data_IF_081939369783
#
_entry.id   IF_081939369783
#
_cell.length_a   1.000
_cell.length_b   1.000
_cell.length_c   1.000
_cell.angle_alpha   90.00
_cell.angle_beta   90.00
_cell.angle_gamma   90.00
#
_symmetry.space_group_name_H-M   'P 1'
#
loop_
_entity.id
_entity.type
_entity.pdbx_description
1 polymer ?
#
# COMPACT_ATOMS: atom_id res chain seq x y z
N UNK A 1 -29.39 -16.89 -12.15
CA UNK A 1 -27.58 -16.74 -12.33
C UNK A 1 -26.56 -17.33 -13.14
N UNK A 2 -25.98 -16.40 -13.68
CA UNK A 2 -25.18 -17.37 -14.78
C UNK A 2 -23.89 -17.50 -14.29
N UNK A 3 -23.06 -18.99 -14.17
CA UNK A 3 -22.10 -19.30 -13.90
C UNK A 3 -21.03 -18.11 -14.08
N UNK A 4 -20.97 -18.04 -15.40
CA UNK A 4 -20.16 -16.35 -15.26
C UNK A 4 -20.13 -15.11 -14.09
N UNK A 5 -21.56 -14.88 -14.20
CA UNK A 5 -21.70 -13.95 -13.18
C UNK A 5 -21.18 -14.28 -11.33
N UNK A 6 -21.46 -15.56 -11.10
CA UNK A 6 -20.84 -16.08 -9.77
C UNK A 6 -19.30 -16.02 -10.11
N UNK A 7 -18.50 -16.17 -10.79
CA UNK A 7 -16.76 -16.42 -10.70
C UNK A 7 -16.63 -15.08 -10.55
N UNK A 8 -17.07 -13.84 -11.32
CA UNK A 8 -16.50 -12.78 -11.88
C UNK A 8 -17.07 -11.95 -10.67
N UNK A 9 -18.02 -12.26 -9.58
CA UNK A 9 -18.16 -11.59 -7.97
C UNK A 9 -17.06 -12.19 -7.07
N UNK A 10 -16.89 -13.37 -7.41
CA UNK A 10 -15.78 -14.00 -6.60
C UNK A 10 -14.86 -13.45 -6.92
N UNK A 11 -14.15 -13.24 -8.41
CA UNK A 11 -13.14 -12.86 -8.69
C UNK A 11 -12.92 -11.40 -7.78
N UNK A 12 -14.17 -10.09 -8.31
CA UNK A 12 -14.27 -8.98 -7.51
C UNK A 12 -13.98 -8.95 -5.61
N UNK A 13 -14.47 -10.20 -5.19
CA UNK A 13 -14.69 -10.10 -3.73
C UNK A 13 -12.91 -10.52 -3.75
N UNK A 14 -12.63 -11.49 -3.72
CA UNK A 14 -11.32 -11.35 -3.72
C UNK A 14 -10.49 -10.68 -3.85
N UNK A 15 -10.07 -10.14 -5.12
CA UNK A 15 -10.00 -8.49 -5.52
C UNK A 15 -9.72 -7.46 -4.34
N UNK A 16 -10.81 -7.44 -3.76
CA UNK A 16 -10.84 -6.33 -2.73
C UNK A 16 -11.00 -7.03 -1.53
N UNK A 17 -10.69 -8.69 -1.12
CA UNK A 17 -10.31 -8.95 0.30
C UNK A 17 -8.40 -8.85 0.25
N UNK A 18 -7.83 -9.04 -1.09
CA UNK A 18 -6.99 -8.83 -0.81
C UNK A 18 -6.21 -7.39 -1.34
N UNK A 19 -6.71 -6.49 -1.18
CA UNK A 19 -6.74 -5.49 -1.09
C UNK A 19 -6.69 -4.88 0.55
N UNK A 20 -8.08 -5.03 0.71
CA UNK A 20 -7.75 -5.05 2.30
C UNK A 20 -6.95 -5.73 3.21
N UNK A 21 -6.24 -6.52 2.96
CA UNK A 21 -5.51 -7.55 3.55
C UNK A 21 -4.46 -6.96 3.25
N UNK A 22 -3.84 -6.31 2.23
CA UNK A 22 -2.66 -5.54 1.71
C UNK A 22 -2.34 -4.66 2.80
N UNK A 23 -3.84 -3.33 3.03
CA UNK A 23 -3.79 -1.94 3.84
C UNK A 23 -4.02 -2.74 5.51
N UNK A 24 -4.08 -3.79 5.59
CA UNK A 24 -4.58 -4.39 6.81
C UNK A 24 -2.97 -4.93 7.47
N UNK A 25 -2.47 -5.51 6.59
CA UNK A 25 -1.51 -6.56 6.87
C UNK A 25 -0.10 -5.65 7.15
N UNK A 26 -0.02 -4.02 6.71
CA UNK A 26 0.88 -2.98 6.83
C UNK A 26 0.81 -2.87 8.67
N UNK A 27 -0.33 -2.39 8.93
CA UNK A 27 -0.33 -1.92 9.61
C UNK A 27 -0.26 -3.02 10.95
N UNK A 28 -0.65 -4.60 11.01
CA UNK A 28 -0.55 -5.36 11.94
C UNK A 28 0.82 -5.82 12.17
N UNK A 29 1.54 -5.77 11.01
CA UNK A 29 3.22 -6.15 10.96
C UNK A 29 3.85 -5.36 12.18
N UNK A 30 3.66 -3.51 11.42
CA UNK A 30 4.12 -2.60 12.54
C UNK A 30 3.78 -2.64 13.91
N UNK A 31 2.59 -3.02 14.18
CA UNK A 31 2.21 -3.41 15.73
C UNK A 31 3.11 -4.79 16.45
N UNK A 32 2.85 -5.97 15.70
CA UNK A 32 3.12 -6.93 15.79
C UNK A 32 4.96 -6.98 16.38
N UNK A 33 5.51 -6.49 15.70
CA UNK A 33 7.36 -6.33 15.75
C UNK A 33 7.52 -5.28 16.66
N UNK A 34 6.76 -3.60 16.92
CA UNK A 34 7.50 -2.21 17.18
C UNK A 34 6.40 -2.43 18.80
N UNK A 35 5.09 -2.94 18.56
CA UNK A 35 4.16 -2.62 19.90
C UNK A 35 3.87 -1.44 19.92
N UNK A 36 3.60 -1.10 18.97
CA UNK A 36 3.05 1.50 18.46
C UNK A 36 1.85 1.01 17.49
N UNK A 37 0.65 1.19 17.60
CA UNK A 37 -0.34 1.71 16.90
C UNK A 37 0.49 3.01 15.55
N UNK A 38 0.95 2.25 14.58
CA UNK A 38 0.94 3.40 13.53
C UNK A 38 0.05 3.57 12.58
N UNK A 39 -0.82 4.70 13.66
CA UNK A 39 -2.03 5.30 12.55
C UNK A 39 -1.25 6.12 11.61
N UNK A 40 -0.01 6.82 11.42
CA UNK A 40 0.31 7.17 10.40
C UNK A 40 0.63 6.30 9.17
N UNK A 41 0.20 4.98 9.14
CA UNK A 41 1.47 4.11 7.97
C UNK A 41 0.14 4.91 6.75
N UNK A 42 -1.17 5.12 6.33
CA UNK A 42 -1.58 5.30 5.09
C UNK A 42 -0.91 6.89 4.95
N UNK A 43 -0.71 7.59 5.82
CA UNK A 43 0.69 9.05 4.94
C UNK A 43 1.85 8.50 4.72
N UNK A 44 2.16 7.40 4.88
CA UNK A 44 3.39 6.78 4.42
C UNK A 44 2.95 6.51 2.84
N UNK A 45 1.77 5.72 2.95
CA UNK A 45 1.36 5.14 1.22
C UNK A 45 0.79 6.39 0.38
N UNK A 46 0.38 7.22 1.09
CA UNK A 46 -0.03 8.83 0.37
C UNK A 46 1.45 9.15 -0.52
N UNK A 47 2.44 9.63 0.51
CA UNK A 47 3.69 9.88 -0.40
C UNK A 47 4.20 9.13 -0.94
N UNK A 48 3.99 7.99 -1.04
CA UNK A 48 4.75 6.64 -1.73
C UNK A 48 3.62 6.79 -3.41
N UNK A 49 2.09 7.64 -3.52
CA UNK A 49 1.55 7.52 -4.16
C UNK A 49 1.45 8.63 -4.92
N UNK A 50 1.91 9.80 -4.34
CA UNK A 50 2.19 10.76 -4.84
C UNK A 50 3.83 11.09 -5.52
N UNK A 51 4.74 10.87 -5.17
CA UNK A 51 5.79 10.52 -5.88
C UNK A 51 5.40 9.50 -6.85
N UNK A 52 4.89 8.48 -6.95
CA UNK A 52 4.75 7.47 -8.60
C UNK A 52 4.02 8.19 -9.31
N UNK A 53 2.68 8.76 -8.67
CA UNK A 53 2.20 10.02 -10.15
C UNK A 53 2.87 10.52 -10.29
N UNK A 54 3.65 11.52 -9.66
CA UNK A 54 4.43 12.60 -10.39
C UNK A 54 5.56 12.47 -11.33
N UNK A 55 6.27 10.81 -10.81
CA UNK A 55 6.84 10.68 -11.58
C UNK A 55 6.56 10.19 -12.57
N UNK A 56 5.63 9.00 -12.77
CA UNK A 56 4.93 8.62 -13.90
C UNK A 56 4.48 9.47 -15.10
N UNK A 57 3.69 10.88 -14.40
CA UNK A 57 3.05 11.73 -14.93
C UNK A 57 4.13 12.25 -16.03
N UNK A 58 5.84 12.74 -15.13
CA UNK A 58 6.78 13.56 -15.56
C UNK A 58 7.42 12.46 -16.75
N UNK A 59 7.27 11.22 -16.59
CA UNK A 59 8.29 10.23 -17.15
C UNK A 59 7.26 9.68 -18.69
N UNK A 60 5.92 9.51 -18.23
CA UNK A 60 5.04 8.26 -18.72
C UNK A 60 6.04 6.79 -18.77
N UNK A 61 6.65 6.88 -17.75
CA UNK A 61 6.79 5.24 -17.29
C UNK A 61 6.34 4.94 -15.92
N UNK A 62 5.16 3.75 -16.22
CA UNK A 62 5.04 3.16 -14.97
C UNK A 62 6.27 2.87 -13.78
N UNK A 63 7.10 1.99 -14.63
CA UNK A 63 8.07 1.20 -14.20
C UNK A 63 8.99 2.62 -13.00
N UNK A 64 9.09 3.93 -13.14
CA UNK A 64 9.80 4.70 -12.92
C UNK A 64 9.21 5.42 -11.61
N UNK A 65 7.70 5.44 -11.87
CA UNK A 65 6.80 5.55 -10.87
C UNK A 65 6.54 4.56 -9.81
N UNK A 66 6.63 3.56 -10.29
CA UNK A 66 6.80 2.30 -8.95
C UNK A 66 8.06 2.55 -7.72
N UNK A 67 8.80 2.86 -8.73
CA UNK A 67 10.64 2.76 -8.25
C UNK A 67 10.83 4.28 -7.26
N UNK A 68 9.57 5.07 -7.57
CA UNK A 68 9.62 6.37 -6.88
C UNK A 68 8.75 6.34 -5.62
N UNK A 69 8.21 5.56 -5.94
CA UNK A 69 6.68 5.34 -4.89
C UNK A 69 7.76 4.49 -3.72
N UNK A 70 8.01 3.78 -3.86
CA UNK A 70 8.77 2.69 -3.14
C UNK A 70 9.89 3.67 -2.19
N UNK A 71 10.88 4.38 -3.47
CA UNK A 71 11.88 4.70 -2.56
C UNK A 71 10.97 6.12 -1.39
N UNK A 72 10.52 6.46 -2.24
CA UNK A 72 9.64 7.91 -1.32
C UNK A 72 9.18 7.25 -0.30
N UNK A 73 8.30 5.88 0.02
CA UNK A 73 7.96 5.95 0.94
C UNK A 73 8.86 5.04 2.43
N UNK A 74 9.48 4.50 1.44
CA UNK A 74 10.89 3.84 2.06
C UNK A 74 11.92 5.04 3.11
N UNK A 75 11.86 6.03 2.41
CA UNK A 75 13.15 7.38 3.03
C UNK A 75 12.36 7.98 3.52
N UNK A 76 10.68 8.09 3.51
CA UNK A 76 9.88 8.87 3.97
C UNK A 76 9.89 8.08 5.87
N UNK A 77 9.17 7.09 5.42
CA UNK A 77 9.60 5.63 7.28
C UNK A 77 10.70 5.92 7.87
N UNK A 78 11.92 5.96 7.38
CA UNK A 78 13.01 5.71 7.70
C UNK A 78 13.19 7.17 8.59
N UNK A 79 12.94 8.29 8.15
CA UNK A 79 13.19 9.62 8.44
C UNK A 79 11.87 9.86 9.99
N UNK A 80 10.89 9.24 9.54
CA UNK A 80 9.76 8.97 10.57
C UNK A 80 10.23 8.14 11.55
N UNK A 81 10.60 6.99 11.65
CA UNK A 81 11.00 6.29 12.58
C UNK A 81 12.08 6.88 13.22
N UNK A 82 13.36 7.40 12.67
CA UNK A 82 14.88 8.09 13.15
C UNK A 82 14.43 9.04 13.90
N UNK A 83 13.34 10.05 13.98
CA UNK A 83 13.12 10.89 14.07
C UNK A 83 11.67 11.52 15.31
N UNK A 84 10.92 10.02 14.84
CA UNK A 84 9.60 10.48 15.87
C UNK A 84 9.37 9.20 16.59
N UNK A 85 9.39 7.80 15.55
CA UNK A 85 8.79 6.64 16.33
C UNK A 85 9.62 6.28 17.57
N UNK A 86 11.22 6.49 16.93
CA UNK A 86 12.64 6.13 18.49
C UNK A 86 12.26 6.52 19.67
N UNK A 87 11.51 7.94 19.57
CA UNK A 87 11.57 8.67 20.94
C UNK A 87 10.37 8.74 21.45
N UNK A 88 9.41 7.92 20.83
CA UNK A 88 7.93 7.32 21.31
C UNK A 88 7.94 5.81 21.62
N UNK A 89 8.84 5.08 21.67
CA UNK A 89 8.77 3.53 21.81
C UNK A 89 8.73 3.93 23.94
N UNK A 90 9.61 4.47 24.34
CA UNK A 90 9.58 4.64 26.07
C UNK A 90 8.14 5.65 26.61
N UNK A 91 7.36 6.22 25.77
CA UNK A 91 6.08 7.18 25.78
C UNK A 91 5.02 6.34 26.18
N UNK A 92 4.10 6.99 27.24
CA UNK A 92 2.71 6.43 26.89
C UNK A 92 1.93 6.22 25.77
N UNK A 93 1.27 5.37 25.34
CA UNK A 93 0.21 5.10 24.68
C UNK A 93 -0.19 6.34 23.77
N UNK A 94 -0.98 7.39 24.70
CA UNK A 94 -1.79 8.15 24.51
C UNK A 94 -0.46 9.36 23.57
N UNK A 95 0.45 9.48 23.73
CA UNK A 95 1.48 10.65 23.64
C UNK A 95 1.86 9.41 21.96
N UNK A 96 1.59 8.38 22.03
CA UNK A 96 2.32 7.59 20.37
C UNK A 96 1.00 8.36 19.54
N UNK A 97 -0.19 7.73 19.92
CA UNK A 97 -1.18 8.37 18.89
C UNK A 97 -1.46 9.65 18.68
N UNK A 98 -1.64 10.41 19.64
CA UNK A 98 -0.98 11.83 19.28
C UNK A 98 -0.10 12.35 18.23
N UNK A 99 0.96 11.62 19.04
CA UNK A 99 2.21 11.92 17.36
C UNK A 99 2.01 11.44 16.32
N UNK A 100 1.32 10.29 16.09
CA UNK A 100 1.00 9.84 15.19
C UNK A 100 -0.28 10.75 14.17
N UNK A 101 -1.33 11.15 14.96
CA UNK A 101 -2.33 12.45 14.67
C UNK A 101 -1.07 13.38 14.02
N UNK A 102 -0.65 13.74 14.83
CA UNK A 102 0.35 15.28 14.13
C UNK A 102 1.21 14.77 12.88
N UNK A 103 1.47 13.53 12.46
CA UNK A 103 2.45 12.99 11.78
C UNK A 103 1.27 13.25 10.21
N UNK A 104 0.28 12.10 10.68
CA UNK A 104 -0.98 12.56 9.45
C UNK A 104 -0.90 13.96 9.02
N UNK A 105 -1.45 15.06 9.91
CA UNK A 105 -1.44 16.06 9.43
C UNK A 105 -0.79 16.87 8.66
N UNK A 106 0.67 16.95 9.62
CA UNK A 106 1.93 17.17 8.93
C UNK A 106 1.97 16.69 7.63
N UNK A 107 1.87 15.16 6.77
CA UNK A 107 2.02 14.57 5.80
C UNK A 107 0.80 15.24 4.40
N UNK A 108 -0.46 14.84 5.00
CA UNK A 108 -1.55 15.80 4.11
C UNK A 108 -1.11 17.08 3.71
N UNK A 109 -0.87 17.90 4.48
CA UNK A 109 -0.71 19.39 4.57
C UNK A 109 0.21 19.41 3.61
N UNK A 110 1.85 18.98 3.71
CA UNK A 110 2.72 18.93 2.95
C UNK A 110 2.55 18.63 1.98
N UNK A 111 1.87 17.47 1.84
CA UNK A 111 1.10 16.44 0.39
C UNK A 111 0.52 17.63 -0.44
N UNK A 112 -0.77 18.37 -0.03
CA UNK A 112 -1.52 19.53 -0.53
C UNK A 112 -0.83 20.93 -0.81
N UNK A 113 0.63 21.26 0.24
CA UNK A 113 1.36 22.44 -0.18
C UNK A 113 1.69 22.02 -1.88
N UNK A 114 2.76 21.01 -2.35
CA UNK A 114 3.72 19.94 -2.84
C UNK A 114 3.03 20.40 -4.13
N UNK A 115 1.11 19.19 -4.22
CA UNK A 115 0.71 18.98 -4.99
C UNK A 115 -0.83 19.46 -5.42
N UNK A 116 -1.27 19.97 -4.84
CA UNK A 116 -2.29 21.18 -4.54
C UNK A 116 -3.54 19.99 -3.73
N UNK A 117 -4.42 20.36 -3.56
CA UNK A 117 -5.71 19.81 -3.08
C UNK A 117 -6.45 18.81 -3.80
N UNK A 118 -6.22 18.76 -5.02
CA UNK A 118 -6.82 17.43 -6.30
C UNK A 118 -6.14 16.50 -6.08
N UNK A 119 -6.99 15.24 -6.38
CA UNK A 119 -6.16 13.53 -6.52
C UNK A 119 -5.65 13.62 -7.91
N UNK A 120 -4.38 13.49 -7.95
CA UNK A 120 -3.20 13.27 -9.24
C UNK A 120 -3.91 11.83 -9.51
N UNK A 121 -4.39 11.61 -10.28
CA UNK A 121 -4.53 10.21 -11.62
C UNK A 121 -3.19 9.39 -11.70
N UNK A 122 -3.32 8.28 -11.80
CA UNK A 122 -2.06 7.76 -12.28
C UNK A 122 -3.05 6.99 -13.75
N UNK A 123 -2.34 7.45 -15.05
CA UNK A 123 -2.78 5.98 -16.04
C UNK A 123 -2.31 4.86 -15.74
N UNK A 124 -3.03 3.93 -15.94
CA UNK A 124 -3.06 2.39 -15.70
C UNK A 124 -1.87 2.43 -17.52
N UNK A 125 -0.64 1.41 -17.16
CA UNK A 125 0.01 1.17 -18.58
C UNK A 125 -0.51 0.52 -19.30
N UNK A 126 -0.20 0.26 -20.68
CA UNK A 126 -0.72 -0.23 -21.56
C UNK A 126 -0.32 -1.72 -21.29
N UNK A 127 0.36 -1.83 -20.74
CA UNK A 127 0.31 -3.59 -20.39
C UNK A 127 -0.27 -3.98 -19.39
N UNK A 128 -1.16 -3.15 -18.29
CA UNK A 128 -2.27 -3.71 -17.56
C UNK A 128 -3.30 -2.78 -17.84
N UNK A 129 -3.81 -2.18 -18.98
CA UNK A 129 -5.10 -1.56 -19.54
C UNK A 129 -5.58 -2.56 -19.96
N UNK A 130 -7.20 -3.08 -20.05
CA UNK A 130 -8.41 -3.50 -20.44
C UNK A 130 -8.10 -4.78 -20.13
N UNK A 131 -9.39 -5.99 -20.89
CA UNK A 131 -9.46 -7.34 -20.50
C UNK A 131 -8.95 -8.09 -20.96
N UNK A 132 -8.72 -9.00 -20.25
CA UNK A 132 -8.14 -10.77 -20.59
C UNK A 132 -9.34 -11.44 -20.41
N UNK A 133 -9.61 -12.29 -21.68
CA UNK A 133 -10.24 -13.35 -21.80
C UNK A 133 -9.97 -14.89 -21.04
N UNK A 134 -10.46 -15.22 -19.65
CA UNK A 134 -10.70 -15.78 -18.98
C UNK A 134 -11.67 -17.13 -19.63
N UNK A 135 -10.76 -18.47 -19.47
CA UNK A 135 -11.48 -19.86 -20.27
C UNK A 135 -12.74 -19.78 -19.83
N UNK A 136 -14.14 -20.04 -20.25
CA UNK A 136 -15.40 -19.99 -19.96
C UNK A 136 -16.00 -18.68 -20.52
N UNK A 137 -15.18 -17.96 -21.27
CA UNK A 137 -16.17 -16.83 -22.25
C UNK A 137 -15.81 -15.40 -20.66
N UNK A 138 -15.23 -15.27 -19.61
CA UNK A 138 -15.46 -14.33 -18.99
C UNK A 138 -14.08 -13.26 -19.19
N UNK A 139 -14.92 -11.97 -19.89
CA UNK A 139 -13.56 -10.94 -19.85
C UNK A 139 -13.59 -10.07 -18.43
N UNK A 140 -12.09 -9.93 -17.71
CA UNK A 140 -11.99 -9.86 -16.90
C UNK A 140 -10.87 -8.70 -16.97
N UNK A 141 -10.89 -7.50 -15.86
CA UNK A 141 -9.60 -6.17 -16.47
C UNK A 141 -8.50 -7.42 -15.65
N UNK A 142 -7.32 -7.29 -16.87
CA UNK A 142 -5.99 -7.80 -16.61
C UNK A 142 -5.18 -6.86 -15.01
N UNK A 143 -5.12 -5.77 -14.41
CA UNK A 143 -5.09 -4.98 -13.98
C UNK A 143 -5.40 -5.68 -12.15
N UNK A 144 -6.77 -6.24 -12.12
CA UNK A 144 -7.55 -6.54 -11.20
C UNK A 144 -6.75 -8.09 -10.88
N UNK A 145 -6.19 -8.96 -11.86
CA UNK A 145 -5.69 -10.01 -11.75
C UNK A 145 -4.26 -9.73 -11.10
N UNK A 146 -3.72 -8.66 -11.90
CA UNK A 146 -2.31 -8.56 -11.23
C UNK A 146 -2.09 -7.77 -9.75
N UNK A 147 -3.25 -7.21 -9.40
CA UNK A 147 -3.41 -6.86 -7.94
C UNK A 147 -3.46 -7.98 -6.61
N UNK A 148 -4.64 -8.87 -7.41
CA UNK A 148 -4.67 -10.25 -6.90
C UNK A 148 -3.49 -10.90 -6.88
N UNK A 149 -2.96 -11.18 -7.59
CA UNK A 149 -1.18 -12.23 -7.65
C UNK A 149 -0.02 -11.33 -7.35
N UNK A 150 -0.01 -10.03 -7.49
CA UNK A 150 0.67 -9.25 -6.05
C UNK A 150 0.51 -9.76 -5.06
N UNK A 151 -1.18 -8.89 -4.39
CA UNK A 151 -0.91 -9.22 -2.88
C UNK A 151 -0.97 -10.97 -2.26
N UNK A 152 -1.40 -11.77 -2.93
CA UNK A 152 -1.51 -13.26 -3.06
C UNK A 152 0.16 -13.37 -2.72
N UNK A 153 1.16 -12.91 -3.08
CA UNK A 153 2.49 -12.47 -3.47
C UNK A 153 2.89 -12.09 -2.32
N UNK A 154 2.55 -11.37 -1.80
CA UNK A 154 2.94 -10.33 -0.75
C UNK A 154 2.51 -11.37 0.12
N UNK A 155 1.27 -12.08 0.48
CA UNK A 155 0.91 -12.61 1.53
C UNK A 155 1.42 -13.92 1.53
N UNK A 156 1.74 -14.42 0.86
CA UNK A 156 2.96 -15.68 0.81
C UNK A 156 4.33 -15.50 1.51
N UNK A 157 4.99 -14.40 0.93
CA UNK A 157 6.12 -13.96 1.30
C UNK A 157 6.45 -13.14 2.65
N UNK A 158 5.17 -12.58 3.43
CA UNK A 158 4.93 -12.47 4.45
C UNK A 158 5.15 -13.32 5.17
N UNK A 159 3.97 -14.66 5.01
CA UNK A 159 3.71 -16.05 5.97
C UNK A 159 4.67 -16.48 5.52
N UNK A 160 5.93 -16.85 4.61
CA UNK A 160 7.34 -17.53 4.76
C UNK A 160 8.29 -16.62 5.36
N UNK A 161 8.48 -15.22 5.37
CA UNK A 161 9.21 -14.20 6.07
C UNK A 161 9.19 -14.95 7.78
N UNK A 162 8.09 -14.76 8.51
CA UNK A 162 6.74 -14.77 9.77
C UNK A 162 7.65 -16.34 10.35
N UNK A 163 7.42 -17.25 9.36
CA UNK A 163 7.28 -18.63 9.97
C UNK A 163 8.36 -19.04 10.06
N UNK A 164 9.03 -19.09 8.64
CA UNK A 164 10.47 -19.34 8.40
C UNK A 164 11.74 -18.75 8.62
N UNK A 165 11.55 -17.14 8.87
CA UNK A 165 12.82 -16.65 9.67
C UNK A 165 12.99 -16.23 10.78
N UNK A 166 13.88 -16.45 11.42
CA UNK A 166 14.46 -15.95 12.55
C UNK A 166 13.58 -14.23 12.92
N UNK A 167 12.77 -13.80 12.04
CA UNK A 167 12.65 -12.35 12.48
C UNK A 167 11.06 -12.75 13.31
N UNK A 168 10.34 -13.69 12.78
CA UNK A 168 8.88 -13.95 13.51
C UNK A 168 9.16 -15.21 15.17
N UNK A 169 10.62 -15.20 15.23
CA UNK A 169 10.26 -15.89 16.37
C UNK A 169 10.96 -14.91 17.98
N UNK A 170 9.41 -15.06 18.55
CA UNK A 170 9.79 -14.61 19.90
C UNK A 170 8.29 -14.75 20.28
#
# INVERSE_FOLDING_TARGET
>A
MSTILIIEQILNGLQFGVMLFLMAAGLTLIFGVMGLINLAHGSLYMVGAFAAAAVAGATGSFVLGLIAALTAAALAGAVVEIVVIRRLYAAPHLDQVLAMFALILVFSEGTRWLFGSFPLFLDIPDALSGPIDLPGGISYPRYRLALIGIGLSVGIGLWWLIEKTRVGGQ
#
